data_IF_467345955345
#
_entry.id   IF_467345955345
#
_cell.length_a   1.000
_cell.length_b   1.000
_cell.length_c   1.000
_cell.angle_alpha   90.00
_cell.angle_beta   90.00
_cell.angle_gamma   90.00
#
_symmetry.space_group_name_H-M   'P 1'
#
loop_
_entity.id
_entity.type
_entity.pdbx_description
1 polymer ?
#
# COMPACT_ATOMS: atom_id res chain seq x y z
N UNK A 1 -61.85 23.43 6.10
CA UNK A 1 -61.75 24.57 7.01
C UNK A 1 -60.85 24.41 8.45
N UNK A 2 -59.53 24.96 7.98
CA UNK A 2 -58.29 25.04 9.04
C UNK A 2 -56.90 24.60 8.52
N UNK A 3 -56.87 25.83 7.83
CA UNK A 3 -55.45 25.79 7.52
C UNK A 3 -54.35 25.94 8.79
N UNK A 4 -53.06 24.97 8.43
CA UNK A 4 -52.18 25.38 9.61
C UNK A 4 -50.50 25.41 8.06
N UNK A 5 -50.26 26.64 7.83
CA UNK A 5 -48.87 26.29 7.20
C UNK A 5 -47.80 26.00 8.23
N UNK A 6 -47.28 24.71 7.37
CA UNK A 6 -45.50 24.85 7.78
C UNK A 6 -44.59 24.82 6.28
N UNK A 7 -44.03 25.88 6.68
CA UNK A 7 -43.07 25.76 6.37
C UNK A 7 -41.84 25.31 5.82
N UNK A 8 -41.80 25.75 4.59
CA UNK A 8 -40.56 25.29 3.77
C UNK A 8 -39.26 25.65 4.46
N UNK A 9 -38.42 24.65 5.27
CA UNK A 9 -36.84 25.04 5.45
C UNK A 9 -36.38 24.48 4.62
N UNK A 10 -35.24 24.68 3.24
CA UNK A 10 -34.24 24.51 3.27
C UNK A 10 -33.21 24.70 4.28
N UNK A 11 -32.80 23.28 4.21
CA UNK A 11 -31.53 22.56 5.46
C UNK A 11 -30.21 22.56 4.20
N UNK A 12 -29.75 23.01 3.91
CA UNK A 12 -28.11 23.65 3.30
C UNK A 12 -27.45 22.31 2.95
N UNK A 13 -26.62 21.90 2.07
CA UNK A 13 -25.82 21.02 1.39
C UNK A 13 -24.65 20.71 2.56
N UNK A 14 -23.90 19.90 2.62
CA UNK A 14 -22.48 19.67 3.43
C UNK A 14 -21.65 20.28 2.53
N UNK A 15 -20.65 21.47 3.44
CA UNK A 15 -19.22 21.81 2.82
C UNK A 15 -18.28 21.49 4.51
N UNK A 16 -17.58 20.54 3.79
CA UNK A 16 -16.21 20.08 4.21
C UNK A 16 -15.32 21.51 4.94
N UNK A 17 -14.39 20.87 6.03
CA UNK A 17 -13.07 21.55 6.36
C UNK A 17 -13.15 23.49 6.03
N UNK A 18 -11.85 24.09 7.11
CA UNK A 18 -11.05 24.75 7.04
C UNK A 18 -11.68 26.01 7.42
N UNK A 19 -11.11 26.45 8.55
CA UNK A 19 -11.33 27.82 9.62
C UNK A 19 -9.92 27.97 10.27
N UNK A 20 -8.81 28.86 9.06
CA UNK A 20 -8.32 29.91 9.51
C UNK A 20 -8.01 30.78 8.77
N UNK A 21 -7.79 31.92 8.87
CA UNK A 21 -8.24 33.24 8.41
C UNK A 21 -6.89 33.18 7.53
N UNK A 22 -6.91 34.41 6.65
CA UNK A 22 -5.43 34.68 5.79
C UNK A 22 -5.77 36.58 6.20
N UNK A 23 -4.46 36.84 6.65
CA UNK A 23 -4.15 38.32 6.49
C UNK A 23 -2.54 38.18 5.23
N UNK A 24 -3.06 38.66 3.55
CA UNK A 24 -1.87 38.65 2.64
C UNK A 24 -1.57 40.66 3.17
N UNK A 25 0.09 41.03 2.59
CA UNK A 25 0.26 41.86 1.81
C UNK A 25 1.68 41.33 1.19
N UNK A 26 1.69 41.44 -0.22
CA UNK A 26 1.87 41.61 -1.36
C UNK A 26 3.79 42.63 -1.87
N UNK A 27 4.23 42.27 -2.76
CA UNK A 27 5.12 43.02 -3.79
C UNK A 27 6.60 42.46 -3.98
N UNK A 28 7.70 42.14 -4.91
CA UNK A 28 7.19 43.17 -6.54
C UNK A 28 8.32 42.62 -7.28
N UNK A 29 8.16 42.12 -8.75
CA UNK A 29 8.64 42.67 -9.64
C UNK A 29 9.97 42.03 -10.18
N UNK A 30 10.58 41.68 -11.37
CA UNK A 30 10.63 41.84 -12.84
C UNK A 30 11.24 41.37 -13.74
N UNK A 31 10.56 40.74 -14.86
CA UNK A 31 11.23 41.56 -16.28
C UNK A 31 12.42 40.88 -16.49
N UNK A 32 12.84 39.94 -17.47
CA UNK A 32 12.70 40.49 -18.95
C UNK A 32 12.95 39.13 -20.09
N UNK A 33 12.30 39.89 -21.26
CA UNK A 33 12.42 38.50 -22.26
C UNK A 33 13.66 38.77 -23.40
N UNK A 34 13.96 37.68 -24.11
CA UNK A 34 14.41 37.60 -25.46
C UNK A 34 13.89 36.34 -26.40
N UNK A 35 13.67 36.77 -27.40
CA UNK A 35 13.71 35.79 -28.44
C UNK A 35 14.29 35.81 -29.96
N UNK A 36 14.58 35.32 -30.47
CA UNK A 36 14.91 35.18 -32.04
C UNK A 36 15.38 33.93 -32.34
N UNK A 37 14.69 33.26 -33.84
CA UNK A 37 15.09 31.88 -34.41
C UNK A 37 15.82 32.26 -34.90
N UNK A 38 16.19 30.81 -36.09
CA UNK A 38 16.37 30.79 -37.25
C UNK A 38 17.00 29.07 -38.13
N UNK A 39 15.87 28.10 -37.99
CA UNK A 39 15.44 27.31 -39.23
C UNK A 39 16.93 26.33 -39.64
N UNK A 40 17.13 25.44 -40.17
CA UNK A 40 17.42 24.59 -41.47
C UNK A 40 16.83 22.90 -41.36
N UNK A 41 16.05 23.11 -42.68
CA UNK A 41 15.79 22.23 -43.46
C UNK A 41 16.23 21.08 -44.45
N UNK A 42 16.21 19.67 -44.82
CA UNK A 42 15.81 19.32 -45.61
C UNK A 42 15.54 17.24 -45.43
N UNK A 43 14.40 16.99 -45.27
CA UNK A 43 13.36 16.71 -46.19
C UNK A 43 14.25 15.50 -46.96
N UNK A 44 13.19 13.93 -46.87
CA UNK A 44 13.15 12.90 -47.63
C UNK A 44 12.18 11.78 -47.18
N UNK A 45 10.92 11.55 -47.81
CA UNK A 45 9.81 10.81 -47.56
C UNK A 45 9.65 9.65 -48.84
N UNK A 46 8.98 9.18 -48.90
CA UNK A 46 8.74 7.48 -48.13
C UNK A 46 8.51 6.16 -48.92
N UNK A 47 8.34 4.95 -49.08
CA UNK A 47 7.82 3.98 -49.87
C UNK A 47 7.50 2.26 -48.29
N UNK A 48 6.06 2.20 -47.99
CA UNK A 48 5.33 1.15 -48.04
C UNK A 48 5.52 -0.03 -47.25
N UNK A 49 4.96 -0.17 -46.00
CA UNK A 49 4.19 -1.47 -45.85
C UNK A 49 4.87 -3.04 -46.31
N UNK A 50 4.94 -3.90 -45.49
CA UNK A 50 4.48 -4.94 -44.60
C UNK A 50 5.14 -5.14 -43.04
N UNK A 51 3.35 -5.94 -41.83
CA UNK A 51 3.10 -6.15 -41.09
C UNK A 51 4.51 -6.17 -40.07
N UNK A 52 3.81 -5.67 -38.91
CA UNK A 52 4.44 -6.19 -37.58
C UNK A 52 3.67 -5.89 -36.41
N UNK A 53 3.21 -6.41 -35.37
CA UNK A 53 3.18 -6.32 -34.36
C UNK A 53 1.79 -5.10 -33.63
N UNK A 54 1.08 -5.99 -32.78
CA UNK A 54 0.62 -5.92 -31.57
C UNK A 54 1.30 -5.44 -30.28
N UNK A 55 1.50 -3.67 -30.14
CA UNK A 55 2.43 -3.70 -29.00
C UNK A 55 2.33 -4.30 -27.19
N UNK A 56 1.14 -5.37 -27.58
CA UNK A 56 0.96 -5.85 -26.33
C UNK A 56 1.80 -7.03 -26.06
N UNK A 57 2.97 -7.18 -26.69
CA UNK A 57 3.80 -8.73 -26.61
C UNK A 57 4.95 -9.00 -26.73
N UNK A 58 5.75 -8.28 -25.90
CA UNK A 58 7.03 -7.93 -25.48
C UNK A 58 7.64 -7.28 -24.07
N UNK A 59 6.74 -7.85 -23.29
CA UNK A 59 7.56 -7.72 -21.96
C UNK A 59 8.74 -8.86 -22.01
N UNK A 60 9.85 -8.24 -22.42
CA UNK A 60 11.35 -9.17 -22.03
C UNK A 60 11.20 -10.09 -20.53
N UNK A 61 11.15 -11.37 -20.54
CA UNK A 61 11.42 -12.25 -19.51
C UNK A 61 12.19 -11.74 -18.18
N UNK A 62 11.72 -11.68 -17.54
CA UNK A 62 12.41 -11.17 -16.21
C UNK A 62 13.97 -12.31 -16.26
N UNK A 63 15.09 -11.19 -15.88
CA UNK A 63 16.19 -12.38 -16.15
C UNK A 63 16.61 -12.55 -14.45
N UNK A 64 15.59 -13.57 -14.23
CA UNK A 64 15.86 -13.81 -12.58
C UNK A 64 16.98 -14.59 -12.28
N UNK A 65 17.52 -14.82 -11.19
CA UNK A 65 18.79 -15.24 -10.56
C UNK A 65 18.63 -17.20 -10.92
N UNK A 66 19.30 -17.53 -10.70
CA UNK A 66 19.56 -19.22 -10.74
C UNK A 66 18.54 -20.25 -9.08
N UNK A 67 18.37 -19.28 -8.35
CA UNK A 67 18.31 -19.68 -6.95
C UNK A 67 16.41 -18.78 -6.69
N UNK A 68 16.09 -18.22 -8.21
CA UNK A 68 14.97 -17.36 -8.50
C UNK A 68 14.23 -18.00 -9.22
N UNK A 69 12.51 -17.83 -9.30
CA UNK A 69 11.37 -18.19 -10.41
C UNK A 69 10.77 -17.05 -10.73
N UNK A 70 10.50 -16.94 -11.92
CA UNK A 70 9.34 -15.89 -12.70
C UNK A 70 8.10 -16.17 -12.16
N UNK A 71 8.09 -15.38 -10.56
CA UNK A 71 6.31 -15.68 -10.09
C UNK A 71 5.52 -15.28 -11.24
N UNK A 72 5.69 -14.20 -11.74
CA UNK A 72 4.76 -13.29 -12.85
C UNK A 72 5.52 -12.43 -13.94
N UNK A 73 5.19 -12.56 -14.90
CA UNK A 73 5.42 -11.63 -16.28
C UNK A 73 6.21 -10.66 -15.72
N UNK A 74 7.68 -10.96 -15.58
CA UNK A 74 8.34 -9.78 -15.37
C UNK A 74 8.99 -9.77 -13.26
N UNK A 75 8.30 -9.98 -13.16
CA UNK A 75 8.66 -10.56 -11.28
C UNK A 75 9.57 -11.68 -11.22
N UNK A 76 10.59 -11.41 -10.57
CA UNK A 76 11.23 -12.81 -9.53
C UNK A 76 10.95 -13.42 -8.36
N UNK A 77 10.88 -14.12 -7.97
CA UNK A 77 10.90 -14.25 -6.42
C UNK A 77 11.87 -15.58 -6.04
N UNK A 78 12.22 -15.46 -5.57
CA UNK A 78 13.16 -16.87 -4.66
C UNK A 78 12.25 -17.97 -5.11
N UNK A 79 12.66 -19.07 -5.44
CA UNK A 79 12.08 -20.59 -5.37
C UNK A 79 11.23 -20.95 -4.09
N UNK A 80 10.12 -20.94 -3.78
CA UNK A 80 8.85 -21.19 -3.29
C UNK A 80 8.81 -22.70 -2.96
N UNK A 81 9.60 -23.95 -2.58
CA UNK A 81 9.23 -25.17 -2.76
C UNK A 81 8.55 -25.30 -1.27
N UNK A 82 6.86 -25.42 -1.14
CA UNK A 82 6.25 -25.91 -0.21
C UNK A 82 4.95 -26.26 -0.88
N UNK A 83 4.38 -26.94 0.10
CA UNK A 83 3.01 -27.47 -0.95
C UNK A 83 1.87 -27.51 0.31
N UNK A 84 2.09 -27.31 1.08
CA UNK A 84 1.34 -27.38 2.26
C UNK A 84 1.37 -26.07 3.48
N UNK A 85 0.71 -25.47 4.29
CA UNK A 85 0.84 -24.53 5.77
C UNK A 85 2.16 -24.89 6.14
N UNK A 86 2.65 -26.33 7.02
CA UNK A 86 3.55 -26.73 7.60
C UNK A 86 4.65 -26.33 6.76
N UNK A 87 4.53 -27.13 5.48
CA UNK A 87 5.88 -26.63 4.75
C UNK A 87 6.51 -25.30 3.91
N UNK A 88 5.14 -24.87 3.59
CA UNK A 88 5.68 -23.03 3.28
C UNK A 88 5.88 -22.32 5.02
N UNK A 89 5.51 -22.41 6.10
CA UNK A 89 6.25 -21.91 7.00
C UNK A 89 7.39 -22.20 7.48
N UNK A 90 8.30 -23.51 7.01
CA UNK A 90 9.28 -23.76 7.61
C UNK A 90 10.09 -23.48 6.26
N UNK A 91 9.27 -23.06 4.96
CA UNK A 91 10.63 -22.29 4.30
C UNK A 91 10.50 -20.60 4.72
N UNK A 92 9.48 -20.05 4.99
CA UNK A 92 9.46 -18.87 5.52
C UNK A 92 10.70 -18.56 6.68
N UNK A 93 10.46 -19.43 7.54
CA UNK A 93 11.61 -19.23 9.09
C UNK A 93 12.71 -19.33 8.34
N UNK A 94 13.05 -20.36 7.75
CA UNK A 94 14.62 -20.31 7.01
C UNK A 94 14.86 -18.89 6.10
N UNK A 95 13.99 -18.54 5.04
CA UNK A 95 14.25 -17.75 4.49
C UNK A 95 14.42 -16.03 5.24
N UNK A 96 13.40 -16.11 6.63
CA UNK A 96 13.44 -14.73 7.68
C UNK A 96 15.14 -15.18 8.34
N UNK A 97 15.29 -16.30 8.80
CA UNK A 97 16.41 -16.41 9.15
C UNK A 97 18.01 -16.01 8.21
N UNK A 98 18.09 -16.27 6.94
CA UNK A 98 19.11 -15.79 6.06
C UNK A 98 18.90 -14.50 5.97
N UNK A 99 17.41 -13.86 5.33
CA UNK A 99 17.27 -12.33 5.93
C UNK A 99 17.66 -11.59 7.15
N UNK A 100 17.95 -12.02 8.13
CA UNK A 100 18.42 -11.43 9.02
C UNK A 100 19.95 -11.47 9.01
N UNK A 101 20.57 -12.31 8.40
CA UNK A 101 21.86 -12.48 8.76
C UNK A 101 22.81 -11.32 8.19
N UNK A 102 22.34 -10.59 6.96
CA UNK A 102 22.70 -9.93 6.29
C UNK A 102 22.06 -8.88 6.44
N UNK A 103 20.37 -8.38 6.51
CA UNK A 103 20.04 -6.91 6.87
C UNK A 103 19.64 -6.83 8.03
N UNK A 104 19.81 -7.97 8.90
CA UNK A 104 19.89 -7.42 10.97
C UNK A 104 18.32 -7.88 11.36
N UNK A 105 17.65 -6.58 12.14
CA UNK A 105 16.35 -7.07 12.46
C UNK A 105 15.51 -6.88 11.20
N UNK A 106 14.24 -7.11 10.22
CA UNK A 106 13.91 -7.15 9.49
C UNK A 106 12.39 -6.04 10.06
N UNK A 107 12.50 -6.41 11.19
CA UNK A 107 10.95 -5.42 11.60
C UNK A 107 12.08 -3.50 12.39
N UNK A 108 12.97 -4.02 12.12
CA UNK A 108 13.43 -2.10 12.52
C UNK A 108 13.14 -1.12 11.43
N UNK A 109 12.66 -0.51 12.30
CA UNK A 109 12.15 1.07 11.73
C UNK A 109 13.16 2.07 11.96
N UNK A 110 13.67 3.11 11.43
CA UNK A 110 14.63 4.20 12.13
C UNK A 110 13.33 5.55 12.43
N UNK A 111 13.79 5.93 13.92
CA UNK A 111 12.80 7.15 14.76
C UNK A 111 13.02 8.12 13.57
N UNK A 112 12.63 9.09 13.08
CA UNK A 112 12.40 10.23 12.58
C UNK A 112 12.22 11.10 13.10
N UNK A 113 13.41 12.16 13.38
CA UNK A 113 13.26 13.33 14.50
C UNK A 113 12.47 14.16 13.23
N UNK A 114 11.74 14.50 13.00
CA UNK A 114 10.32 14.92 12.35
C UNK A 114 9.65 16.20 13.42
N UNK A 115 9.54 17.25 12.75
CA UNK A 115 9.27 18.16 13.78
C UNK A 115 7.38 18.36 14.03
N UNK A 116 7.28 17.81 15.10
CA UNK A 116 5.58 17.79 15.50
C UNK A 116 4.78 18.52 14.68
N UNK A 117 4.41 19.78 14.16
CA UNK A 117 3.69 20.58 13.21
C UNK A 117 3.98 19.65 12.03
N UNK A 118 5.25 19.40 11.43
CA UNK A 118 5.22 19.45 10.03
C UNK A 118 4.38 17.58 9.75
N UNK A 119 4.71 17.28 10.67
CA UNK A 119 4.38 15.60 11.06
C UNK A 119 2.40 15.90 11.10
N UNK A 120 1.93 16.70 11.33
CA UNK A 120 0.28 17.14 11.51
C UNK A 120 -0.06 17.80 10.30
N UNK A 121 1.04 17.92 8.98
CA UNK A 121 0.34 18.54 8.11
C UNK A 121 -0.61 17.12 7.74
N UNK A 122 -1.31 17.91 6.70
CA UNK A 122 -1.89 16.81 5.34
C UNK A 122 -1.03 16.50 4.43
N UNK A 123 -1.28 15.46 4.24
CA UNK A 123 -0.29 14.55 2.57
C UNK A 123 -0.51 15.40 1.40
N UNK A 124 0.06 16.08 0.76
CA UNK A 124 0.30 16.66 -0.66
C UNK A 124 0.50 15.89 -1.80
N UNK A 125 -1.00 15.25 -2.30
CA UNK A 125 -0.90 14.30 -3.42
C UNK A 125 0.32 15.65 -4.61
N UNK A 126 0.93 15.10 -5.64
CA UNK A 126 1.68 15.47 -6.27
C UNK A 126 1.85 14.99 -7.47
N UNK A 127 0.82 13.83 -7.78
CA UNK A 127 0.47 13.67 -8.84
C UNK A 127 -0.59 11.97 -9.03
N UNK A 128 -1.12 11.51 -9.71
CA UNK A 128 -1.93 10.41 -9.32
C UNK A 128 -2.53 9.57 -11.26
N UNK A 129 -2.30 8.09 -11.25
CA UNK A 129 -2.03 7.87 -12.00
C UNK A 129 -2.98 6.15 -11.46
N UNK A 130 -4.02 6.41 -13.00
CA UNK A 130 -4.31 4.68 -13.21
C UNK A 130 -3.33 3.77 -13.37
N UNK A 131 -4.61 2.36 -12.76
CA UNK A 131 -3.65 1.02 -12.81
C UNK A 131 -4.41 0.38 -13.67
N UNK A 132 -4.17 0.26 -14.87
CA UNK A 132 -4.89 -1.01 -15.57
C UNK A 132 -4.02 -2.37 -16.22
N UNK A 133 -4.86 -3.70 -15.94
CA UNK A 133 -4.03 -4.61 -16.40
C UNK A 133 -2.92 -4.57 -15.07
N UNK A 134 -2.91 -4.29 -13.88
CA UNK A 134 -1.63 -3.98 -13.34
C UNK A 134 -0.68 -3.46 -13.79
N UNK A 135 -0.55 -2.27 -14.40
CA UNK A 135 0.39 -1.62 -15.13
C UNK A 135 0.02 -0.13 -15.02
N UNK A 136 0.32 0.51 -14.29
CA UNK A 136 0.65 2.16 -14.82
C UNK A 136 0.63 2.92 -16.22
N UNK A 137 -0.05 3.86 -15.66
CA UNK A 137 -0.44 4.58 -17.26
C UNK A 137 0.53 5.75 -16.81
N UNK A 138 1.89 5.52 -16.98
CA UNK A 138 2.45 6.18 -16.78
C UNK A 138 4.22 5.86 -17.69
N UNK A 139 4.19 6.48 -18.62
CA UNK A 139 5.88 6.65 -19.58
C UNK A 139 6.73 7.78 -19.20
N UNK A 140 7.55 6.88 -18.09
CA UNK A 140 8.48 7.74 -17.66
C UNK A 140 9.38 9.29 -18.58
N UNK A 141 9.69 10.40 -18.29
CA UNK A 141 10.20 10.63 -19.29
C UNK A 141 11.02 11.19 -18.70
N UNK A 142 11.50 11.28 -17.50
CA UNK A 142 12.78 12.37 -16.70
C UNK A 142 13.20 11.06 -15.56
N UNK A 143 14.27 11.61 -14.67
CA UNK A 143 14.65 10.96 -13.51
C UNK A 143 13.34 10.63 -12.17
N UNK A 144 12.73 11.38 -12.55
CA UNK A 144 11.58 11.27 -10.94
C UNK A 144 10.63 10.87 -11.05
N UNK A 145 10.00 11.01 -12.36
CA UNK A 145 8.97 10.08 -13.34
C UNK A 145 9.45 8.38 -12.97
N UNK A 146 10.98 8.29 -13.45
CA UNK A 146 11.64 6.53 -13.19
C UNK A 146 11.23 6.12 -12.09
N UNK A 147 11.86 7.29 -10.81
CA UNK A 147 11.69 6.53 -9.32
C UNK A 147 10.13 6.85 -8.49
N UNK A 148 9.17 7.51 -9.83
CA UNK A 148 7.80 7.11 -9.46
C UNK A 148 7.16 5.69 -9.85
N UNK A 149 7.72 6.24 -11.25
CA UNK A 149 7.37 3.86 -11.64
C UNK A 149 8.05 2.92 -10.86
N UNK A 150 9.23 3.56 -9.91
CA UNK A 150 9.64 2.24 -9.09
C UNK A 150 9.20 1.93 -7.79
N UNK A 151 8.66 3.62 -7.52
CA UNK A 151 7.64 2.89 -6.19
C UNK A 151 6.79 2.27 -6.17
N UNK A 152 5.66 2.75 -7.42
CA UNK A 152 4.50 1.36 -7.96
C UNK A 152 5.13 -0.04 -8.16
N UNK A 153 6.43 -0.11 -8.83
CA UNK A 153 6.97 -1.30 -9.02
C UNK A 153 7.33 -2.54 -7.47
N UNK A 154 7.72 -1.33 -6.59
CA UNK A 154 8.05 -2.62 -5.50
C UNK A 154 7.09 -2.60 -4.75
N UNK A 155 5.61 -1.90 -4.81
CA UNK A 155 4.30 -2.98 -4.46
C UNK A 155 4.00 -3.93 -5.19
N UNK A 156 4.16 -3.70 -6.57
CA UNK A 156 3.61 -4.55 -7.68
C UNK A 156 4.27 -5.72 -7.87
N UNK A 157 5.65 -5.53 -7.42
CA UNK A 157 6.13 -6.87 -7.27
C UNK A 157 6.34 -7.76 -5.97
N UNK A 158 6.12 -7.40 -4.66
CA UNK A 158 6.23 -7.71 -3.58
C UNK A 158 4.87 -8.24 -3.71
N UNK A 159 3.60 -8.00 -3.82
CA UNK A 159 2.26 -8.36 -3.66
C UNK A 159 1.61 -8.82 -5.23
N UNK A 160 0.87 -10.43 -4.97
CA UNK A 160 0.74 -10.91 -5.88
C UNK A 160 -0.28 -10.18 -6.75
N UNK A 161 -0.54 -9.92 -8.20
CA UNK A 161 -1.30 -9.22 -9.18
C UNK A 161 -2.36 -9.70 -8.55
N UNK A 162 -3.11 -11.38 -8.60
CA UNK A 162 -4.17 -11.61 -8.11
C UNK A 162 -4.68 -10.69 -7.08
N UNK A 163 -3.96 -10.63 -5.63
CA UNK A 163 -3.98 -10.00 -4.90
C UNK A 163 -4.38 -8.67 -4.34
N UNK A 164 -4.21 -7.77 -5.60
CA UNK A 164 -4.03 -6.26 -5.15
C UNK A 164 -4.97 -5.51 -6.83
N UNK A 165 -5.77 -6.56 -7.26
CA UNK A 165 -6.79 -6.18 -8.68
C UNK A 165 -7.98 -5.26 -8.35
N UNK A 166 -7.69 -4.77 -7.08
CA UNK A 166 -8.89 -3.46 -6.55
C UNK A 166 -8.25 -2.16 -6.08
N UNK A 167 -6.32 -2.07 -6.35
CA UNK A 167 -5.75 -1.31 -6.62
C UNK A 167 -6.17 -0.41 -8.03
N UNK A 168 -6.93 0.41 -8.43
CA UNK A 168 -6.85 0.88 -9.33
C UNK A 168 -6.27 2.14 -10.08
N UNK A 169 -5.59 2.44 -8.70
CA UNK A 169 -4.93 4.13 -8.69
C UNK A 169 -4.03 3.86 -7.73
N UNK A 170 -2.90 4.46 -8.52
CA UNK A 170 -1.57 4.90 -7.34
C UNK A 170 -1.22 6.41 -7.21
N UNK A 171 -0.93 6.99 -6.45
CA UNK A 171 -0.70 8.05 -6.02
C UNK A 171 0.59 8.62 -5.53
N UNK A 172 1.71 9.77 -5.98
CA UNK A 172 2.56 9.81 -5.28
C UNK A 172 2.30 11.31 -4.32
N UNK A 173 2.85 11.31 -3.40
CA UNK A 173 2.35 12.18 -2.05
C UNK A 173 3.56 12.46 -1.37
N UNK A 174 3.57 13.82 -1.16
CA UNK A 174 4.62 14.10 -0.14
C UNK A 174 4.28 14.87 1.34
N UNK A 175 4.90 14.22 2.35
CA UNK A 175 4.27 13.85 3.53
C UNK A 175 5.89 13.81 4.41
N UNK A 176 6.04 14.09 5.55
CA UNK A 176 7.27 14.55 6.35
C UNK A 176 7.60 12.57 7.31
N UNK A 177 6.43 12.01 7.78
CA UNK A 177 6.37 11.26 8.42
C UNK A 177 5.65 9.74 7.78
N UNK A 178 4.96 10.02 6.56
CA UNK A 178 4.24 8.93 6.09
C UNK A 178 4.81 8.06 5.03
N UNK A 179 4.72 6.99 4.96
CA UNK A 179 5.99 6.29 4.02
C UNK A 179 4.89 5.72 2.77
N UNK A 180 3.45 5.66 2.86
CA UNK A 180 2.61 4.74 1.99
C UNK A 180 1.29 5.09 3.43
N UNK A 181 0.37 5.00 2.21
CA UNK A 181 -0.81 4.66 2.70
C UNK A 181 -1.97 4.14 1.41
N UNK A 182 -3.12 3.50 1.75
CA UNK A 182 -3.84 2.99 1.23
C UNK A 182 -5.55 3.42 1.67
N UNK A 183 -6.31 3.70 0.35
CA UNK A 183 -7.78 4.29 0.54
C UNK A 183 -8.30 4.34 -0.53
N UNK A 184 -9.74 3.41 0.07
CA UNK A 184 -11.25 2.97 -0.94
C UNK A 184 -11.37 4.36 -1.34
N UNK A 185 -11.70 4.18 -2.77
CA UNK A 185 -12.54 5.03 -3.58
C UNK A 185 -13.92 5.63 -3.19
N UNK A 186 -14.24 6.85 -2.96
CA UNK A 186 -15.39 7.30 -2.23
C UNK A 186 -16.65 6.88 -3.44
N UNK A 187 -16.47 6.73 -4.73
CA UNK A 187 -17.37 6.85 -5.89
C UNK A 187 -17.91 5.35 -6.01
N UNK A 188 -16.75 4.33 -6.00
CA UNK A 188 -16.76 3.15 -6.19
C UNK A 188 -15.76 2.68 -5.46
N UNK A 189 -16.72 1.99 -4.08
CA UNK A 189 -15.75 0.77 -2.57
C UNK A 189 -15.60 0.00 -3.40
N UNK A 190 -15.57 -0.58 -4.31
CA UNK A 190 -14.42 -1.86 -4.81
C UNK A 190 -13.53 -1.65 -5.24
N UNK A 191 -12.97 -0.19 -5.39
CA UNK A 191 -11.68 0.46 -6.13
C UNK A 191 -10.91 0.83 -4.96
N UNK A 192 -9.61 0.95 -4.61
CA UNK A 192 -8.67 1.41 -3.87
C UNK A 192 -7.50 2.24 -4.16
N UNK A 193 -7.27 3.06 -3.81
CA UNK A 193 -5.79 3.89 -4.07
C UNK A 193 -4.49 2.97 -3.31
N UNK A 194 -3.48 3.20 -3.74
CA UNK A 194 -2.38 2.89 -3.31
C UNK A 194 -1.48 3.88 -2.86
N UNK A 195 -0.90 5.20 -2.54
CA UNK A 195 -0.43 5.85 -2.25
C UNK A 195 1.03 5.66 -1.97
N UNK A 196 2.46 6.13 -2.47
CA UNK A 196 3.72 6.26 -2.33
C UNK A 196 4.26 7.37 -1.99
N UNK A 197 5.31 7.63 -0.63
CA UNK A 197 5.89 9.10 -0.20
C UNK A 197 6.81 8.96 -1.17
N UNK A 198 7.20 10.12 -2.09
CA UNK A 198 8.45 10.74 -2.79
C UNK A 198 9.79 10.68 -1.74
N UNK A 199 9.66 10.26 -0.41
CA UNK A 199 11.10 10.73 0.29
C UNK A 199 11.93 9.21 -0.10
N UNK A 200 13.17 10.08 -0.71
CA UNK A 200 14.33 8.65 -1.19
C UNK A 200 14.98 7.53 0.35
N UNK A 201 15.05 8.80 1.40
CA UNK A 201 15.90 8.75 2.05
C UNK A 201 15.81 7.43 3.59
N UNK A 202 15.73 6.24 2.93
CA UNK A 202 14.81 5.06 3.89
C UNK A 202 15.15 3.66 3.58
N UNK A 203 15.26 2.95 4.54
CA UNK A 203 15.97 1.77 4.14
C UNK A 203 14.61 0.72 3.21
N UNK A 204 15.45 0.06 2.64
CA UNK A 204 14.78 -1.16 1.39
C UNK A 204 14.07 -1.79 2.62
N UNK A 205 14.37 -2.20 3.53
CA UNK A 205 13.68 -3.11 4.17
C UNK A 205 12.69 -2.60 4.90
N UNK A 206 11.92 -1.13 5.52
CA UNK A 206 11.15 -0.33 5.93
C UNK A 206 10.44 -0.07 5.12
N UNK A 207 10.64 0.26 4.05
CA UNK A 207 9.91 0.69 2.66
C UNK A 207 9.12 -0.89 2.63
N UNK A 208 9.77 -2.03 2.47
CA UNK A 208 9.13 -3.48 1.97
C UNK A 208 8.25 -3.49 2.89
N UNK A 209 8.22 -3.25 4.51
CA UNK A 209 7.63 -3.68 5.54
C UNK A 209 6.34 -2.43 5.62
N UNK A 210 6.57 -1.29 4.87
CA UNK A 210 5.38 -0.73 4.83
C UNK A 210 4.39 -1.04 3.59
N UNK A 211 4.62 -1.61 2.83
CA UNK A 211 4.29 -2.39 1.45
C UNK A 211 3.49 -3.45 1.91
N UNK A 212 3.90 -4.87 2.82
CA UNK A 212 3.22 -5.33 3.44
C UNK A 212 2.32 -4.95 4.42
N UNK A 213 2.48 -4.23 5.27
CA UNK A 213 1.24 -3.07 5.94
C UNK A 213 0.23 -2.57 5.28
N UNK A 214 0.13 -1.99 4.31
CA UNK A 214 -0.46 -1.22 3.11
C UNK A 214 -1.16 -2.74 2.63
N UNK A 215 -1.23 -3.23 2.31
CA UNK A 215 -1.35 -4.80 1.88
C UNK A 215 -2.07 -5.61 2.65
N UNK A 216 -1.76 -5.49 4.28
CA UNK A 216 -2.43 -5.93 5.30
C UNK A 216 -3.81 -5.12 5.51
N UNK A 217 -4.30 -3.96 5.42
CA UNK A 217 -5.22 -3.07 4.89
C UNK A 217 -6.14 -3.61 4.25
N UNK A 218 -5.51 -3.72 2.68
CA UNK A 218 -6.03 -4.17 1.79
C UNK A 218 -6.84 -5.73 1.66
N UNK A 219 -6.10 -6.43 2.75
CA UNK A 219 -6.32 -8.06 2.71
C UNK A 219 -7.56 -7.98 3.76
N UNK A 220 -7.88 -6.95 4.31
CA UNK A 220 -8.92 -6.95 5.46
C UNK A 220 -10.32 -6.25 5.49
N UNK A 221 -9.98 -5.56 4.18
CA UNK A 221 -10.96 -3.95 4.50
C UNK A 221 -11.48 -4.12 2.79
N UNK A 222 -11.26 -5.12 1.99
CA UNK A 222 -12.00 -4.79 0.60
C UNK A 222 -13.19 -5.67 0.63
N UNK A 223 -13.65 -5.44 -0.39
CA UNK A 223 -15.04 -5.70 -0.64
C UNK A 223 -15.79 -7.70 -0.45
N UNK A 224 -14.40 -8.18 -1.04
CA UNK A 224 -14.95 -9.71 -0.30
C UNK A 224 -14.44 -10.17 1.22
N UNK A 225 -13.91 -8.81 1.83
CA UNK A 225 -13.90 -8.76 3.39
C UNK A 225 -15.34 -8.12 4.51
N UNK A 226 -15.64 -6.96 3.68
CA UNK A 226 -16.67 -5.89 4.07
C UNK A 226 -17.95 -5.25 3.04
N UNK A 227 -18.82 -5.64 2.92
CA UNK A 227 -20.11 -5.03 2.44
C UNK A 227 -20.11 -3.24 2.70
N UNK A 228 -19.20 -2.78 1.31
CA UNK A 228 -19.52 -1.36 1.81
C UNK A 228 -20.65 -0.64 1.32
N UNK A 229 -21.79 -1.35 1.09
CA UNK A 229 -23.07 -0.96 0.85
C UNK A 229 -24.10 -1.37 2.06
N UNK A 230 -24.12 -1.85 3.37
CA UNK A 230 -24.46 -2.54 4.61
C UNK A 230 -25.29 -0.98 5.45
N UNK A 231 -26.35 -0.92 5.38
CA UNK A 231 -26.66 0.25 6.06
C UNK A 231 -26.36 -0.25 7.16
N UNK A 232 -26.01 1.00 7.89
CA UNK A 232 -25.56 0.88 9.61
C UNK A 232 -26.28 0.13 10.70
N UNK A 233 -27.87 0.24 10.92
CA UNK A 233 -28.61 -0.27 11.03
C UNK A 233 -29.00 -2.02 10.66
N UNK A 234 -28.37 -2.16 9.89
CA UNK A 234 -28.28 -3.85 9.27
C UNK A 234 -27.00 -4.57 9.59
N UNK A 235 -26.18 -3.59 9.83
CA UNK A 235 -24.66 -4.36 10.65
C UNK A 235 -24.79 -5.23 11.74
N UNK A 236 -24.98 -6.55 11.56
CA UNK A 236 -25.13 -7.72 12.68
C UNK A 236 -23.56 -7.64 13.73
N UNK A 237 -23.01 -7.15 13.06
CA UNK A 237 -21.39 -7.19 13.16
C UNK A 237 -20.65 -5.62 13.69
N UNK A 238 -19.30 -5.42 13.76
CA UNK A 238 -19.18 -4.40 14.02
C UNK A 238 -18.37 -3.78 12.73
N UNK A 239 -19.57 -2.26 12.78
CA UNK A 239 -19.52 -1.27 11.81
C UNK A 239 -18.11 -0.71 11.35
N UNK A 240 -17.34 -1.00 10.60
CA UNK A 240 -16.21 0.03 10.16
C UNK A 240 -16.36 1.13 9.22
N UNK A 241 -15.73 2.00 8.97
CA UNK A 241 -15.80 3.51 8.31
C UNK A 241 -16.15 2.75 6.44
N UNK A 242 -15.03 1.58 6.09
CA UNK A 242 -15.46 0.76 4.88
C UNK A 242 -16.87 0.27 4.95
N UNK A 243 -17.87 0.00 5.68
CA UNK A 243 -19.04 -0.87 5.69
C UNK A 243 -18.79 -2.00 7.23
N UNK A 244 -19.77 -2.81 6.75
CA UNK A 244 -20.07 -3.79 7.67
C UNK A 244 -19.44 -5.01 7.33
N UNK A 245 -18.23 -5.46 8.25
CA UNK A 245 -17.32 -6.81 7.50
C UNK A 245 -18.50 -8.06 7.60
N UNK A 246 -17.60 -9.06 7.26
CA UNK A 246 -18.67 -10.35 6.77
C UNK A 246 -18.55 -10.84 8.06
N UNK A 247 -19.43 -12.39 8.71
CA UNK A 247 -18.82 -12.79 9.87
C UNK A 247 -17.80 -13.58 10.20
N UNK A 248 -17.24 -14.03 8.54
CA UNK A 248 -15.70 -14.38 8.63
C UNK A 248 -15.11 -14.18 8.08
N UNK A 249 -14.99 -12.74 8.08
CA UNK A 249 -13.99 -12.00 7.61
C UNK A 249 -12.68 -12.15 8.46
N UNK A 250 -11.26 -11.78 8.28
CA UNK A 250 -10.17 -11.40 8.83
C UNK A 250 -10.35 -10.27 10.13
N UNK A 251 -10.71 -9.30 9.69
CA UNK A 251 -10.89 -8.05 10.63
C UNK A 251 -12.05 -8.45 11.93
N UNK A 252 -13.10 -9.18 10.87
CA UNK A 252 -14.15 -9.06 11.88
C UNK A 252 -13.60 -10.66 12.99
N UNK A 253 -13.33 -11.40 12.71
CA UNK A 253 -12.10 -12.10 13.74
C UNK A 253 -11.46 -11.96 14.28
N UNK A 254 -10.68 -10.89 13.52
CA UNK A 254 -9.60 -10.02 14.52
C UNK A 254 -9.92 -9.43 15.53
N UNK A 255 -11.10 -8.44 15.56
CA UNK A 255 -11.91 -7.90 16.34
C UNK A 255 -12.64 -8.70 17.35
N UNK A 256 -13.07 -9.42 17.26
CA UNK A 256 -13.68 -10.68 18.42
C UNK A 256 -12.80 -11.29 19.64
N UNK A 257 -11.91 -11.80 18.66
CA UNK A 257 -10.78 -12.18 19.35
C UNK A 257 -9.97 -11.41 20.46
N UNK A 258 -9.89 -10.07 19.86
CA UNK A 258 -8.83 -8.93 20.58
C UNK A 258 -9.07 -8.03 21.14
N UNK A 259 -10.25 -6.63 20.23
CA UNK A 259 -10.73 -5.94 20.28
C UNK A 259 -11.98 -6.00 20.94
N UNK A 260 -13.01 -6.56 21.18
CA UNK A 260 -14.24 -6.76 21.03
C UNK A 260 -14.89 -6.25 22.96
N UNK A 261 -13.74 -7.40 23.57
CA UNK A 261 -14.19 -6.82 25.41
C UNK A 261 -13.46 -5.64 25.70
N UNK A 262 -12.18 -5.52 25.57
CA UNK A 262 -11.71 -4.26 26.00
C UNK A 262 -10.27 -4.50 25.03
N UNK A 263 -10.25 -3.01 24.60
CA UNK A 263 -9.06 -2.23 23.50
C UNK A 263 -7.94 -2.01 24.88
N UNK A 264 -6.82 -2.83 24.70
CA UNK A 264 -5.77 -2.59 25.67
C UNK A 264 -5.12 -1.15 25.73
N UNK A 265 -4.96 -0.54 27.01
CA UNK A 265 -4.21 0.72 27.05
C UNK A 265 -2.90 0.48 26.93
N UNK A 266 -2.05 -0.91 27.50
CA UNK A 266 -0.52 -1.35 27.29
C UNK A 266 0.01 -1.29 26.32
N UNK A 267 1.08 -0.87 26.10
CA UNK A 267 1.83 -0.53 24.54
C UNK A 267 2.71 -2.31 24.08
N UNK A 268 2.67 -2.99 25.48
CA UNK A 268 3.29 -4.34 25.31
C UNK A 268 2.14 -5.40 24.73
N UNK A 269 1.36 -4.90 24.62
CA UNK A 269 -0.26 -5.82 24.00
C UNK A 269 -0.12 -5.25 22.62
N UNK A 270 0.59 -4.44 21.73
CA UNK A 270 0.64 -4.52 20.64
C UNK A 270 2.17 -4.58 19.65
N UNK A 271 2.27 -4.73 18.32
CA UNK A 271 3.89 -5.33 17.82
C UNK A 271 4.70 -4.07 18.00
N UNK A 272 3.57 -2.83 17.79
CA UNK A 272 4.24 -1.66 17.72
C UNK A 272 3.06 -0.17 18.72
N UNK A 273 4.16 0.73 18.58
CA UNK A 273 3.05 2.17 19.42
C UNK A 273 1.74 2.32 18.11
N UNK A 274 2.22 2.27 17.28
CA UNK A 274 1.42 2.67 15.63
C UNK A 274 0.05 1.26 15.59
N UNK A 275 0.47 0.47 15.94
CA UNK A 275 -0.68 -0.66 15.93
C UNK A 275 -1.85 -0.72 16.80
N UNK A 276 -1.36 0.42 18.53
CA UNK A 276 -2.75 0.85 19.74
C UNK A 276 -3.58 1.89 18.67
N UNK A 277 -3.49 2.45 17.74
CA UNK A 277 -3.99 3.45 17.48
C UNK A 277 -5.11 3.25 17.03
N UNK A 278 -5.76 2.13 16.03
CA UNK A 278 -6.85 1.14 15.72
C UNK A 278 -6.75 0.05 15.56
N UNK A 279 -8.25 -0.46 15.54
CA UNK A 279 -8.08 -2.23 15.04
C UNK A 279 -7.43 -2.32 13.50
N UNK A 280 -7.48 -1.10 12.76
CA UNK A 280 -7.21 -0.99 11.55
C UNK A 280 -5.16 -0.96 11.39
N UNK A 281 -4.93 -0.18 12.01
CA UNK A 281 -3.14 -0.14 12.27
C UNK A 281 -2.78 -1.72 12.92
N UNK A 282 -3.43 -2.03 14.16
CA UNK A 282 -2.94 -3.65 14.65
C UNK A 282 -3.76 -4.53 13.81
N UNK A 283 -4.27 -4.34 13.13
CA UNK A 283 -4.13 -6.22 11.90
C UNK A 283 -3.72 -6.10 11.24
N UNK A 284 -2.93 -4.29 10.87
CA UNK A 284 -2.10 -4.17 9.30
C UNK A 284 -0.48 -4.19 9.72
N UNK A 285 -0.34 -3.73 11.36
CA UNK A 285 1.23 -4.27 11.75
C UNK A 285 1.26 -5.53 12.35
N UNK A 286 -0.16 -6.50 12.57
CA UNK A 286 0.29 -7.55 12.86
C UNK A 286 0.57 -8.34 11.95
N UNK A 287 0.00 -8.25 10.55
CA UNK A 287 0.14 -8.70 9.63
C UNK A 287 1.67 -8.56 9.16
N UNK A 288 2.01 -7.36 8.61
CA UNK A 288 3.34 -7.48 8.13
C UNK A 288 4.23 -7.92 9.14
N UNK A 289 4.38 -7.78 10.32
CA UNK A 289 5.12 -8.70 11.41
C UNK A 289 4.82 -10.24 11.11
N UNK A 290 3.52 -10.76 11.22
CA UNK A 290 3.67 -12.06 10.28
C UNK A 290 4.13 -12.59 9.43
N UNK A 291 4.35 -11.49 8.45
CA UNK A 291 5.02 -11.83 7.21
C UNK A 291 6.56 -11.74 7.49
N UNK A 292 7.45 -10.45 7.73
CA UNK A 292 8.46 -10.47 7.93
C UNK A 292 8.88 -11.34 8.98
N UNK A 293 8.68 -11.81 10.13
CA UNK A 293 8.90 -12.36 10.87
C UNK A 293 8.56 -13.73 11.69
N UNK A 294 9.56 -14.60 12.01
CA UNK A 294 9.55 -16.16 12.60
C UNK A 294 8.43 -16.40 13.68
N UNK A 295 7.65 -17.36 13.39
CA UNK A 295 6.03 -17.58 14.65
C UNK A 295 6.86 -17.16 15.69
N UNK A 296 6.39 -16.33 16.56
CA UNK A 296 6.77 -15.60 18.08
C UNK A 296 6.34 -16.82 19.15
N UNK A 297 7.07 -17.74 19.73
CA UNK A 297 6.84 -18.66 20.97
C UNK A 297 6.29 -17.97 21.89
N UNK A 298 6.27 -16.99 22.63
CA UNK A 298 5.73 -15.96 23.61
C UNK A 298 4.15 -15.83 23.82
N UNK A 299 4.06 -15.78 24.92
CA UNK A 299 2.12 -15.40 25.37
C UNK A 299 1.82 -14.24 25.57
N UNK A 300 2.45 -13.66 25.05
CA UNK A 300 2.08 -12.13 25.04
C UNK A 300 0.66 -11.72 24.32
N UNK A 301 -0.01 -10.41 24.14
CA UNK A 301 -1.54 -10.10 23.44
C UNK A 301 -0.61 -10.16 22.50
N UNK A 302 0.49 -9.35 21.99
CA UNK A 302 1.20 -9.26 20.31
C UNK A 302 1.35 -9.96 19.61
N UNK A 303 1.78 -11.17 20.65
CA UNK A 303 2.44 -12.54 20.18
C UNK A 303 1.18 -13.64 19.34
N UNK A 304 -0.37 -13.66 20.38
CA UNK A 304 -0.95 -14.19 19.92
C UNK A 304 -2.10 -13.17 18.78
N UNK A 305 -1.84 -11.82 18.35
CA UNK A 305 -2.11 -11.71 16.90
C UNK A 305 -1.01 -11.56 16.08
N UNK A 306 0.30 -11.67 16.24
CA UNK A 306 0.61 -12.44 15.02
C UNK A 306 0.29 -14.09 14.80
N UNK A 307 0.35 -14.59 16.13
CA UNK A 307 -0.10 -15.98 15.58
C UNK A 307 -1.41 -16.37 15.13
N UNK A 308 -2.29 -15.48 14.89
CA UNK A 308 -3.54 -15.34 14.86
C UNK A 308 -3.73 -15.92 12.90
N UNK A 309 -2.81 -15.34 12.14
CA UNK A 309 -3.00 -15.53 10.82
C UNK A 309 -2.64 -16.96 10.37
N UNK A 310 -1.77 -17.69 11.25
CA UNK A 310 -1.29 -18.96 11.12
C UNK A 310 -2.76 -19.91 11.45
N UNK A 311 -3.37 -19.47 11.92
CA UNK A 311 -4.89 -20.17 11.84
C UNK A 311 -5.38 -20.58 10.22
N UNK A 312 -5.13 -19.80 9.62
CA UNK A 312 -5.49 -19.52 8.40
C UNK A 312 -3.98 -20.41 6.86
N UNK A 313 -4.50 -21.63 6.73
CA UNK A 313 -3.74 -21.79 5.76
C UNK A 313 -3.19 -20.96 4.42
N UNK A 314 -4.09 -20.70 3.56
CA UNK A 314 -4.19 -19.64 2.72
C UNK A 314 -3.30 -18.92 2.96
N UNK A 315 -2.98 -18.14 3.91
CA UNK A 315 -2.50 -17.11 4.33
C UNK A 315 -1.08 -17.39 4.61
N UNK A 316 -0.68 -18.48 5.46
CA UNK A 316 0.69 -19.25 5.61
C UNK A 316 1.33 -18.97 3.99
N UNK A 317 0.59 -19.91 2.91
CA UNK A 317 1.05 -19.98 1.75
C UNK A 317 1.04 -18.74 0.57
N UNK A 318 0.32 -17.43 1.71
CA UNK A 318 0.67 -16.43 0.70
C UNK A 318 1.88 -15.39 1.59
N UNK A 319 1.97 -15.72 2.81
CA UNK A 319 2.97 -15.31 3.45
C UNK A 319 4.39 -15.89 2.84
N UNK A 320 4.67 -16.92 2.53
CA UNK A 320 5.72 -17.87 1.57
C UNK A 320 5.75 -17.15 0.36
N UNK A 321 4.61 -16.59 -0.48
CA UNK A 321 4.41 -16.00 -1.69
C UNK A 321 5.61 -14.43 -1.73
N UNK A 322 4.66 -13.73 -0.57
CA UNK A 322 5.15 -12.30 -0.17
C UNK A 322 6.76 -12.56 -0.10
N UNK A 323 7.07 -13.17 0.99
CA UNK A 323 8.54 -13.12 1.61
C UNK A 323 9.37 -13.35 0.31
N UNK A 324 9.02 -14.83 -0.15
CA UNK A 324 10.16 -14.73 -1.55
C UNK A 324 9.96 -13.40 -2.54
N UNK A 325 9.24 -12.77 -3.03
CA UNK A 325 8.79 -12.09 -3.93
C UNK A 325 10.00 -10.30 -3.11
N UNK A 326 9.27 -10.41 -1.79
CA UNK A 326 10.38 -9.46 -1.24
C UNK A 326 11.53 -9.46 -0.99
N UNK A 327 12.05 -10.76 -0.57
CA UNK A 327 13.59 -10.87 -0.24
C UNK A 327 14.28 -11.00 -1.85
N UNK A 328 13.81 -11.40 -3.30
CA UNK A 328 13.76 -10.69 -4.09
C UNK A 328 14.33 -9.73 -4.83
N UNK A 329 13.18 -8.43 -4.29
CA UNK A 329 13.14 -7.11 -4.30
C UNK A 329 14.50 -6.68 -3.41
N UNK A 330 14.43 -6.89 -2.22
CA UNK A 330 15.48 -6.44 -1.66
C UNK A 330 17.08 -6.55 -2.18
N UNK A 331 17.42 -7.92 -2.19
CA UNK A 331 18.55 -8.76 -3.42
C UNK A 331 19.12 -7.46 -3.61
N UNK A 332 18.11 -6.93 -5.09
CA UNK A 332 18.31 -6.43 -6.23
C UNK A 332 18.91 -4.92 -6.13
N UNK A 333 18.03 -4.29 -4.70
CA UNK A 333 17.66 -2.88 -4.88
C UNK A 333 18.17 -2.30 -3.50
N UNK A 334 18.83 -3.27 -2.36
CA UNK A 334 19.53 -2.67 -1.28
C UNK A 334 21.03 -2.26 -1.76
N UNK A 335 20.81 -0.80 -0.92
CA UNK A 335 22.65 -0.27 -1.18
C UNK A 335 23.22 -1.17 -0.32
N UNK A 336 24.36 -2.22 -0.29
CA UNK A 336 24.91 -2.88 0.60
C UNK A 336 26.09 -1.40 0.71
N UNK A 337 26.76 -0.98 2.01
CA UNK A 337 27.37 -0.30 2.20
C UNK A 337 29.00 -0.63 2.65
#
# INVERSE_FOLDING_TARGET
MGHKSAEWKKTNGWTKLACLLLLLVAAALSGCSFEVETSFSSDQTPKAVTETANPAADKERAVCEAYEEEAEPGVCSYIVDCHDADECEAWAERMIEEMEQWLGDLTYSEGWDVDELDSQKEAEVLASYEVEDNELDLMPSDEDEEYYAWLWERFAWIIPSDRRQMVTTFELYDHADLLAYVIQDDEDYENWTYAANQIQSTYETERVMTDIHEFGHLLSLNAEQVDPYADEDECDTYMLDEGCPYPDSYIYQFYKQFWKKAVSEDEEDYVTDYAMTSIYEDFAESWSYFVMTVRPEGDSLADRKVRFFYDYEELVLLKASILGRAASWIDRNAEWE
#
